data_IF_451990796065
#
_entry.id   IF_451990796065
#
_cell.length_a   1.000
_cell.length_b   1.000
_cell.length_c   1.000
_cell.angle_alpha   90.00
_cell.angle_beta   90.00
_cell.angle_gamma   90.00
#
_symmetry.space_group_name_H-M   'P 1'
#
loop_
_entity.id
_entity.type
_entity.pdbx_description
1 polymer ?
#
# COMPACT_ATOMS: atom_id res chain seq x y z
N UNK A 1 5.76 6.44 -7.39
CA UNK A 1 4.75 6.17 -6.98
C UNK A 1 3.88 5.03 -6.72
N UNK A 2 3.02 5.24 -8.23
CA UNK A 2 1.43 3.86 -8.49
C UNK A 2 2.52 2.48 -8.01
N UNK A 3 3.53 2.18 -8.10
CA UNK A 3 4.30 0.90 -7.73
C UNK A 3 4.11 0.33 -5.75
N UNK A 4 4.39 1.62 -5.43
CA UNK A 4 4.95 1.15 -4.02
C UNK A 4 3.36 1.79 -3.39
N UNK A 5 2.79 2.34 -3.83
CA UNK A 5 1.25 2.24 -3.19
C UNK A 5 0.53 0.76 -3.92
N UNK A 6 0.76 -0.24 -4.72
CA UNK A 6 0.39 -1.09 -5.11
C UNK A 6 0.62 -2.19 -4.44
N UNK A 7 2.33 -2.41 -4.09
CA UNK A 7 2.78 -3.05 -3.59
C UNK A 7 1.93 -3.23 -2.02
N UNK A 8 2.27 -2.05 -1.22
CA UNK A 8 1.86 -1.83 0.52
C UNK A 8 0.22 -1.95 0.14
N UNK A 9 -0.65 -1.91 -1.07
CA UNK A 9 -2.13 -2.24 -1.00
C UNK A 9 -2.29 -3.93 -0.74
N UNK A 10 -1.16 -4.64 -1.71
CA UNK A 10 -1.15 -6.06 -1.93
C UNK A 10 -0.81 -6.47 -0.47
N UNK A 11 0.08 -6.13 0.56
CA UNK A 11 0.64 -6.18 1.66
C UNK A 11 -0.30 -5.98 2.47
N UNK A 12 -1.51 -4.86 3.00
CA UNK A 12 -2.45 -5.00 3.59
C UNK A 12 -3.36 -6.06 3.25
N UNK A 13 -3.68 -6.57 2.19
CA UNK A 13 -4.78 -6.90 1.72
C UNK A 13 -4.52 -9.08 1.98
N UNK A 14 -2.90 -9.15 1.68
CA UNK A 14 -2.72 -10.52 2.06
C UNK A 14 -2.88 -11.08 3.28
N UNK A 15 -3.20 -12.49 3.61
CA UNK A 15 -3.48 -13.03 4.92
C UNK A 15 -2.15 -13.34 5.80
N UNK A 16 -2.37 -12.45 7.18
CA UNK A 16 -0.89 -12.47 8.23
C UNK A 16 -1.21 -11.24 8.71
N UNK A 17 -0.06 -11.58 9.23
CA UNK A 17 0.51 -9.79 9.84
C UNK A 17 1.08 -8.55 8.68
N UNK A 18 0.62 -7.62 8.30
CA UNK A 18 2.27 -7.03 7.81
C UNK A 18 3.17 -6.20 8.56
N UNK A 19 3.99 -6.32 8.23
CA UNK A 19 5.44 -6.14 8.30
C UNK A 19 5.72 -4.90 7.66
N UNK A 20 5.86 -3.83 8.04
CA UNK A 20 6.21 -2.47 7.54
C UNK A 20 8.02 -2.53 8.11
N UNK A 21 8.77 -2.01 7.21
CA UNK A 21 10.12 -1.65 7.74
C UNK A 21 10.29 0.03 7.57
N UNK A 22 11.04 0.42 8.94
CA UNK A 22 10.98 2.47 8.67
C UNK A 22 11.56 2.60 7.26
N UNK A 23 11.18 3.55 7.09
CA UNK A 23 11.31 4.70 6.35
C UNK A 23 10.16 3.96 4.66
N UNK A 24 9.59 2.55 5.16
CA UNK A 24 8.63 2.14 3.97
C UNK A 24 7.51 3.61 3.54
N UNK A 25 7.29 3.85 4.79
CA UNK A 25 6.09 4.50 5.09
C UNK A 25 6.43 5.75 4.61
N UNK A 26 7.05 6.05 4.12
CA UNK A 26 8.08 7.62 3.88
C UNK A 26 8.32 7.53 2.30
N UNK A 27 8.93 5.75 1.93
CA UNK A 27 9.65 5.71 0.53
C UNK A 27 10.58 6.00 0.65
N UNK A 28 11.57 5.84 1.67
CA UNK A 28 12.91 6.23 1.98
C UNK A 28 13.66 5.32 1.24
N UNK A 29 14.73 5.58 0.41
CA UNK A 29 16.06 5.14 -0.54
C UNK A 29 17.22 4.37 0.03
N UNK A 30 17.56 3.92 -0.41
CA UNK A 30 18.59 2.74 -0.13
C UNK A 30 20.04 3.68 -0.45
N UNK A 31 21.21 3.37 0.07
CA UNK A 31 22.62 4.04 0.10
C UNK A 31 23.21 2.70 -0.23
N UNK A 32 23.16 2.44 -1.80
CA UNK A 32 23.64 1.22 -2.35
C UNK A 32 25.27 0.92 -2.64
N UNK A 33 25.91 2.14 -2.18
CA UNK A 33 27.01 1.91 -1.59
C UNK A 33 28.03 1.24 -0.37
N UNK A 34 26.92 1.64 0.56
CA UNK A 34 26.94 0.15 1.44
C UNK A 34 26.77 -1.19 1.60
N UNK A 35 27.67 -2.17 2.46
CA UNK A 35 28.00 -3.23 1.67
C UNK A 35 26.94 -4.30 2.29
N UNK A 36 26.79 -5.42 2.11
CA UNK A 36 25.50 -5.93 2.53
C UNK A 36 24.06 -5.27 2.60
N UNK A 37 23.34 -5.17 3.65
CA UNK A 37 22.30 -4.80 3.75
C UNK A 37 22.13 -3.82 4.44
N UNK A 38 23.49 -2.48 4.52
CA UNK A 38 23.19 -1.70 5.29
C UNK A 38 23.06 -0.87 4.63
N UNK A 39 22.50 -0.72 3.17
CA UNK A 39 22.04 1.03 2.37
C UNK A 39 20.40 0.25 3.18
N UNK A 40 19.23 -0.31 3.44
CA UNK A 40 18.19 -0.27 3.87
C UNK A 40 18.33 0.30 5.28
N UNK A 41 19.14 0.31 6.09
CA UNK A 41 19.61 0.43 7.76
C UNK A 41 20.21 1.84 7.74
N UNK A 42 19.93 3.28 7.15
CA UNK A 42 20.12 4.14 6.76
C UNK A 42 19.55 5.09 7.93
N UNK A 43 20.32 6.18 8.74
CA UNK A 43 19.12 6.65 9.57
C UNK A 43 18.03 7.02 9.11
N UNK A 44 16.58 6.87 9.83
CA UNK A 44 15.31 7.63 9.68
C UNK A 44 15.70 8.72 9.11
N UNK A 45 14.87 9.36 8.34
CA UNK A 45 14.43 10.78 7.59
C UNK A 45 13.58 11.52 8.31
N UNK A 46 14.11 11.98 9.64
CA UNK A 46 12.50 12.78 10.41
C UNK A 46 12.12 14.46 9.73
N UNK A 47 13.49 15.02 9.35
CA UNK A 47 13.40 16.52 8.99
C UNK A 47 14.12 16.80 8.04
N UNK A 48 14.28 18.18 7.45
CA UNK A 48 15.33 18.31 6.94
C UNK A 48 16.51 19.39 7.56
N UNK A 49 16.82 18.99 8.85
CA UNK A 49 17.72 19.51 10.12
C UNK A 49 18.96 18.59 9.35
N UNK A 50 19.86 19.15 10.44
CA UNK A 50 21.31 18.45 10.45
C UNK A 50 20.90 16.58 10.78
N UNK A 51 21.78 15.77 10.56
CA UNK A 51 21.56 14.40 10.46
C UNK A 51 19.95 13.98 10.01
N UNK A 52 19.39 14.38 9.54
CA UNK A 52 18.35 14.15 9.13
C UNK A 52 17.15 14.42 10.19
N UNK A 53 17.18 14.89 10.89
CA UNK A 53 16.55 14.91 12.65
C UNK A 53 16.90 13.80 13.45
N UNK A 54 17.74 12.77 12.83
CA UNK A 54 17.80 11.29 13.71
C UNK A 54 18.60 11.51 14.63
N UNK A 55 20.06 12.78 15.09
CA UNK A 55 20.62 12.47 16.04
C UNK A 55 21.33 13.94 16.42
N UNK A 56 21.85 14.17 17.46
CA UNK A 56 22.07 16.13 17.39
C UNK A 56 24.37 15.34 17.60
N UNK A 57 24.31 14.24 17.26
CA UNK A 57 25.82 13.79 17.06
C UNK A 57 26.53 14.27 16.60
N UNK A 58 28.15 14.56 16.31
CA UNK A 58 28.58 14.94 15.03
C UNK A 58 28.33 13.91 13.80
N UNK A 59 27.99 14.10 12.36
CA UNK A 59 27.63 13.73 11.19
C UNK A 59 29.05 12.03 11.21
N UNK A 60 30.34 12.43 11.77
CA UNK A 60 31.56 11.57 11.71
C UNK A 60 31.37 10.47 12.79
N UNK A 61 30.09 10.60 13.40
CA UNK A 61 29.65 9.91 14.81
C UNK A 61 28.66 8.92 14.88
N UNK A 62 27.84 8.91 13.42
CA UNK A 62 26.56 8.10 12.91
C UNK A 62 27.27 7.22 12.99
N UNK A 63 26.17 5.66 13.27
CA UNK A 63 26.54 4.33 12.90
C UNK A 63 26.55 3.90 11.24
N UNK A 64 25.85 4.86 10.47
CA UNK A 64 26.04 5.54 9.20
C UNK A 64 25.21 6.47 8.80
N UNK A 65 25.57 6.53 7.43
CA UNK A 65 25.33 7.95 6.69
C UNK A 65 23.82 8.10 6.80
N UNK A 66 23.70 9.20 6.78
CA UNK A 66 22.37 9.41 6.13
C UNK A 66 22.18 9.69 4.84
N UNK A 67 20.88 9.18 3.76
CA UNK A 67 21.10 9.61 2.41
C UNK A 67 20.89 11.41 2.51
N UNK A 68 22.09 11.80 2.03
CA UNK A 68 22.34 13.23 1.60
C UNK A 68 22.01 14.12 -0.02
N UNK A 69 22.04 13.14 -1.00
CA UNK A 69 22.02 13.54 -1.87
C UNK A 69 21.04 13.11 -2.76
N UNK A 70 20.74 12.58 -4.42
CA UNK A 70 19.46 12.67 -4.71
C UNK A 70 18.49 12.81 -4.61
N UNK A 71 17.74 11.70 -5.55
CA UNK A 71 15.88 11.99 -5.17
C UNK A 71 15.22 11.56 -3.83
N UNK A 72 16.24 10.55 -3.13
CA UNK A 72 15.90 10.06 -1.94
C UNK A 72 16.45 10.76 -0.66
N UNK A 73 17.40 11.83 -0.98
CA UNK A 73 18.05 12.76 -0.12
C UNK A 73 17.06 13.11 1.04
N UNK A 74 17.51 13.42 2.36
CA UNK A 74 16.54 13.36 3.40
C UNK A 74 16.10 15.09 3.11
N UNK A 75 16.49 15.90 2.30
CA UNK A 75 15.95 17.00 1.72
C UNK A 75 14.67 16.79 1.62
N UNK A 76 14.64 15.81 0.50
CA UNK A 76 13.53 15.76 -0.73
C UNK A 76 12.57 14.47 0.76
N UNK A 77 13.08 13.77 1.04
CA UNK A 77 12.31 12.89 1.15
C UNK A 77 12.04 12.49 3.18
N UNK A 78 11.40 12.99 4.10
CA UNK A 78 11.19 13.37 5.52
C UNK A 78 9.92 13.39 5.91
N UNK A 79 9.77 12.66 7.27
CA UNK A 79 8.17 12.35 7.64
C UNK A 79 7.59 14.18 7.84
N UNK A 80 8.47 15.34 8.37
CA UNK A 80 8.05 16.48 8.58
C UNK A 80 7.39 17.30 7.21
N UNK A 81 8.03 17.15 5.96
CA UNK A 81 7.42 17.43 5.03
C UNK A 81 6.14 16.48 4.61
N UNK A 82 6.63 15.43 4.78
CA UNK A 82 5.16 14.26 4.26
C UNK A 82 3.74 14.45 5.16
N UNK A 83 4.44 14.92 6.09
CA UNK A 83 2.93 15.43 6.95
C UNK A 83 2.26 16.40 6.87
N UNK A 84 2.56 17.04 6.25
CA UNK A 84 2.30 18.85 5.69
C UNK A 84 1.43 18.27 4.24
N UNK A 85 1.65 17.09 3.53
CA UNK A 85 1.28 17.02 2.38
C UNK A 85 0.23 15.74 2.42
N UNK A 86 -0.87 16.35 2.50
CA UNK A 86 -1.82 15.41 2.32
C UNK A 86 -2.07 13.61 1.20
N UNK A 87 -1.61 14.24 0.46
CA UNK A 87 -1.24 13.26 -0.90
C UNK A 87 0.04 12.51 -0.74
N UNK A 88 0.60 12.67 0.70
CA UNK A 88 2.05 11.77 0.44
C UNK A 88 1.84 10.58 0.74
N UNK A 89 2.86 9.74 0.47
CA UNK A 89 3.15 8.61 0.91
C UNK A 89 2.73 7.99 2.46
N UNK A 90 3.12 9.05 3.08
CA UNK A 90 3.10 8.75 4.88
C UNK A 90 1.60 8.93 4.82
N UNK A 91 1.01 9.97 4.58
CA UNK A 91 -0.84 10.02 5.19
C UNK A 91 -0.84 8.86 4.21
N UNK A 92 -0.98 8.46 3.07
CA UNK A 92 -1.51 7.66 2.22
C UNK A 92 -1.12 6.31 3.43
N UNK A 93 -0.58 5.59 3.43
CA UNK A 93 -0.40 4.77 4.46
C UNK A 93 -0.85 5.13 5.61
N UNK A 94 -1.01 6.10 6.39
CA UNK A 94 -1.85 6.48 7.51
C UNK A 94 -3.42 6.44 7.66
N UNK A 95 -4.29 6.09 6.13
CA UNK A 95 -5.15 6.03 5.80
C UNK A 95 -5.23 4.58 5.12
N UNK A 96 -4.61 3.63 4.36
CA UNK A 96 -4.07 2.40 4.24
C UNK A 96 -4.69 1.75 5.65
N UNK A 97 -3.94 1.56 6.87
CA UNK A 97 -3.84 1.12 7.94
C UNK A 97 -5.48 1.34 8.43
N UNK A 98 -5.72 2.39 8.36
CA UNK A 98 -6.70 2.53 9.02
C UNK A 98 -7.95 2.13 8.56
N UNK A 99 -7.90 2.15 7.40
CA UNK A 99 -8.78 1.25 6.51
C UNK A 99 -9.02 -0.11 6.98
N UNK A 100 -7.47 -0.66 7.30
CA UNK A 100 -7.49 -2.04 7.31
C UNK A 100 -8.07 -2.35 8.54
N UNK A 101 -7.90 -2.00 9.52
CA UNK A 101 -8.35 -1.78 11.03
C UNK A 101 -9.69 -1.68 11.39
N UNK A 102 -10.48 -0.95 10.24
CA UNK A 102 -12.00 -0.98 9.96
C UNK A 102 -12.56 -2.22 9.56
N UNK A 103 -11.82 -2.97 8.93
CA UNK A 103 -12.44 -4.48 8.00
C UNK A 103 -11.88 -5.33 8.65
N UNK A 104 -12.13 -6.01 9.51
CA UNK A 104 -11.96 -7.69 10.27
C UNK A 104 -11.57 -8.25 9.11
N UNK A 105 -12.14 -8.60 8.06
CA UNK A 105 -12.55 -9.62 7.22
C UNK A 105 -10.85 -9.56 6.65
N UNK A 106 -9.92 -8.39 6.74
CA UNK A 106 -8.52 -8.71 6.04
C UNK A 106 -7.31 -8.93 7.11
N UNK A 107 -7.51 -9.30 8.42
CA UNK A 107 -7.06 -9.45 9.16
C UNK A 107 -7.46 -11.10 10.10
N UNK A 108 -8.47 -11.78 9.64
CA UNK A 108 -8.89 -12.69 10.32
C UNK A 108 -9.74 -13.55 9.67
N UNK A 109 -10.27 -12.95 8.25
CA UNK A 109 -11.08 -13.39 7.61
C UNK A 109 -10.59 -14.34 7.13
N UNK A 110 -11.68 -15.43 5.91
CA UNK A 110 -10.91 -16.39 5.73
C UNK A 110 -10.34 -15.87 4.01
N UNK A 111 -9.64 -16.11 3.79
CA UNK A 111 -8.90 -15.78 2.44
C UNK A 111 -9.02 -17.06 1.39
N UNK A 112 -9.36 -15.96 0.35
CA UNK A 112 -9.05 -16.76 -0.94
C UNK A 112 -8.51 -15.93 -2.66
N UNK A 113 -7.81 -16.67 -2.61
CA UNK A 113 -7.32 -16.04 -4.22
C UNK A 113 -8.27 -16.38 -5.31
N UNK A 114 -9.09 -15.10 -6.02
CA UNK A 114 -9.51 -15.37 -7.54
C UNK A 114 -8.74 -15.94 -8.85
N UNK A 115 -9.50 -16.68 -9.42
CA UNK A 115 -8.39 -16.78 -10.83
C UNK A 115 -8.98 -16.30 -11.94
N UNK A 116 -8.97 -15.26 -12.32
CA UNK A 116 -9.80 -14.69 -13.47
C UNK A 116 -8.83 -15.23 -14.69
N UNK A 117 -9.21 -14.84 -15.63
CA UNK A 117 -8.64 -15.67 -17.28
C UNK A 117 -7.21 -14.38 -17.48
N UNK A 118 -7.62 -13.20 -16.86
CA UNK A 118 -6.69 -12.27 -17.14
C UNK A 118 -5.54 -12.27 -15.86
N UNK A 119 -4.30 -12.71 -16.14
CA UNK A 119 -3.62 -12.96 -14.88
C UNK A 119 -2.51 -12.20 -14.44
N UNK A 120 -2.65 -10.60 -14.96
CA UNK A 120 -2.60 -9.24 -14.64
C UNK A 120 -2.74 -8.40 -13.79
N UNK A 121 -3.92 -9.01 -13.42
CA UNK A 121 -4.93 -8.96 -12.13
C UNK A 121 -5.10 -10.09 -11.18
N UNK A 122 -4.76 -8.98 -10.03
CA UNK A 122 -4.41 -10.37 -8.60
C UNK A 122 -5.70 -9.75 -7.94
N UNK A 123 -6.54 -10.60 -8.05
CA UNK A 123 -7.97 -10.31 -7.03
C UNK A 123 -7.79 -11.18 -5.88
N UNK A 124 -7.76 -10.87 -4.75
CA UNK A 124 -8.42 -10.96 -3.42
C UNK A 124 -9.20 -11.05 -2.44
N UNK A 125 -10.37 -12.36 -2.44
CA UNK A 125 -11.50 -12.01 -1.40
C UNK A 125 -11.17 -12.49 0.17
N UNK A 126 -11.75 -11.79 1.11
CA UNK A 126 -11.33 -11.90 2.50
C UNK A 126 -12.51 -11.46 3.01
N UNK A 127 -12.91 -13.13 3.66
CA UNK A 127 -14.42 -13.07 3.85
C UNK A 127 -14.14 -13.16 5.51
N UNK A 128 -15.08 -12.68 6.37
CA UNK A 128 -16.00 -12.98 8.26
C UNK A 128 -17.16 -12.67 7.80
N UNK A 129 -17.65 -13.02 8.93
CA UNK A 129 -19.07 -13.08 9.29
C UNK A 129 -19.76 -11.96 9.01
N UNK A 130 -19.23 -10.62 9.51
CA UNK A 130 -19.64 -9.20 9.16
C UNK A 130 -19.63 -8.41 8.14
N UNK A 131 -17.99 -9.03 7.20
CA UNK A 131 -17.65 -8.00 6.32
C UNK A 131 -16.76 -9.06 5.31
N UNK A 132 -16.63 -8.38 4.16
CA UNK A 132 -16.36 -9.18 2.69
C UNK A 132 -15.90 -8.43 2.44
N UNK A 133 -14.53 -8.30 2.05
CA UNK A 133 -13.67 -7.16 1.12
C UNK A 133 -12.89 -8.52 -0.09
N UNK A 134 -13.56 -7.66 -1.30
CA UNK A 134 -12.47 -8.00 -2.61
C UNK A 134 -11.68 -6.91 -2.97
N UNK A 135 -10.08 -7.13 -2.96
CA UNK A 135 -9.22 -6.64 -2.85
C UNK A 135 -8.93 -7.01 -4.45
N UNK A 136 -8.68 -5.48 -5.61
CA UNK A 136 -8.10 -5.90 -6.73
C UNK A 136 -7.06 -5.29 -6.83
N UNK A 137 -5.87 -6.08 -7.85
CA UNK A 137 -4.51 -5.24 -8.25
C UNK A 137 -4.35 -5.66 -9.33
N UNK A 138 -3.96 -4.84 -9.87
CA UNK A 138 -3.62 -4.80 -11.68
C UNK A 138 -1.93 -4.63 -11.45
N UNK A 139 -1.27 -5.34 -12.13
CA UNK A 139 0.06 -5.73 -12.17
C UNK A 139 0.79 -4.93 -13.22
N UNK A 140 0.21 -4.70 -13.74
CA UNK A 140 1.04 -4.05 -15.54
C UNK A 140 0.53 -3.07 -15.59
N UNK A 141 1.55 -2.24 -16.46
CA UNK A 141 1.52 -1.34 -16.79
C UNK A 141 0.26 -0.60 -17.81
N UNK A 142 -0.25 -1.18 -18.08
CA UNK A 142 -1.57 -0.95 -19.22
C UNK A 142 -2.99 -1.23 -18.36
N UNK A 143 -3.88 -0.41 -18.64
CA UNK A 143 -5.41 -0.60 -18.44
C UNK A 143 -6.10 -2.10 -19.02
N UNK A 144 -6.29 -2.76 -17.80
CA UNK A 144 -6.35 -4.18 -17.37
C UNK A 144 -7.93 -4.63 -17.07
N UNK A 145 -8.38 -5.46 -18.07
CA UNK A 145 -9.94 -5.64 -17.77
C UNK A 145 -9.98 -7.21 -17.25
N UNK A 146 -10.97 -7.32 -16.19
CA UNK A 146 -11.45 -8.88 -15.80
C UNK A 146 -12.96 -9.07 -15.67
N UNK A 147 -13.25 -10.40 -15.35
CA UNK A 147 -14.45 -10.80 -15.41
C UNK A 147 -14.16 -11.46 -14.09
N UNK A 148 -14.68 -10.87 -13.12
CA UNK A 148 -15.36 -12.13 -11.58
C UNK A 148 -16.14 -12.58 -11.73
N UNK A 149 -16.40 -14.12 -11.25
CA UNK A 149 -17.09 -14.54 -10.65
C UNK A 149 -17.84 -14.35 -9.20
N UNK A 150 -18.66 -13.63 -9.34
CA UNK A 150 -19.47 -13.00 -7.96
C UNK A 150 -20.65 -13.36 -7.64
N UNK A 151 -21.66 -14.35 -8.27
CA UNK A 151 -22.79 -14.80 -8.48
C UNK A 151 -23.26 -15.26 -6.73
N UNK A 152 -22.62 -15.36 -6.03
CA UNK A 152 -22.93 -15.83 -4.29
C UNK A 152 -23.57 -14.57 -3.68
N UNK A 153 -22.98 -12.96 -4.52
CA UNK A 153 -23.16 -11.87 -3.90
C UNK A 153 -24.43 -11.02 -4.90
N UNK A 154 -24.73 -11.62 -5.47
CA UNK A 154 -25.74 -10.99 -6.75
C UNK A 154 -26.46 -10.46 -6.20
N UNK A 155 -26.85 -8.78 -6.58
CA UNK A 155 -27.31 -7.99 -5.66
C UNK A 155 -26.73 -6.53 -4.92
N UNK A 156 -25.70 -7.35 -4.14
CA UNK A 156 -25.15 -6.72 -2.92
C UNK A 156 -24.70 -5.33 -3.86
N UNK A 157 -24.70 -4.96 -3.09
CA UNK A 157 -23.69 -3.00 -3.28
C UNK A 157 -22.12 -3.65 -3.28
N UNK A 158 -21.41 -2.96 -4.46
CA UNK A 158 -19.87 -2.88 -4.10
C UNK A 158 -19.27 -1.36 -3.62
N UNK A 159 -18.55 -1.59 -2.60
CA UNK A 159 -18.38 0.12 -1.74
C UNK A 159 -17.09 0.18 -1.59
N UNK A 160 -16.31 1.04 -2.46
CA UNK A 160 -14.77 1.73 -2.25
C UNK A 160 -15.06 1.85 -0.81
N UNK A 161 -13.77 1.21 -0.22
CA UNK A 161 -13.28 1.69 1.32
C UNK A 161 -12.81 2.33 1.43
N UNK A 162 -11.82 3.50 0.64
CA UNK A 162 -11.46 4.69 0.83
C UNK A 162 -12.53 5.84 0.79
N UNK A 163 -13.05 6.06 -0.53
CA UNK A 163 -13.99 7.05 -0.91
C UNK A 163 -15.47 6.76 -0.14
N UNK A 164 -15.72 5.67 0.17
CA UNK A 164 -17.15 5.04 1.05
C UNK A 164 -18.09 5.30 0.05
N UNK A 165 -18.03 5.92 -1.42
CA UNK A 165 -18.65 5.47 -2.63
C UNK A 165 -19.21 4.24 -3.15
N UNK A 166 -20.53 4.66 -3.40
CA UNK A 166 -21.02 3.04 -4.44
C UNK A 166 -20.05 2.86 -5.85
N UNK A 167 -19.79 1.81 -6.06
CA UNK A 167 -18.74 1.30 -6.86
C UNK A 167 -19.60 0.59 -7.81
N UNK A 168 -20.48 0.08 -7.61
CA UNK A 168 -21.62 -0.81 -8.45
C UNK A 168 -22.30 -1.39 -7.97
N UNK A 169 -22.92 -2.29 -8.78
CA UNK A 169 -23.85 -3.51 -8.02
C UNK A 169 -23.10 -4.66 -8.44
N UNK A 170 -23.50 -5.67 -7.39
CA UNK A 170 -22.77 -7.42 -8.27
C UNK A 170 -23.44 -7.71 -8.53
N UNK A 171 -22.85 -8.38 -10.03
CA UNK A 171 -23.51 -8.97 -11.00
C UNK A 171 -22.95 -10.45 -10.98
N UNK A 172 -23.70 -11.45 -11.37
CA UNK A 172 -22.51 -13.17 -11.38
C UNK A 172 -21.39 -12.87 -12.09
N UNK A 173 -21.33 -12.23 -13.31
CA UNK A 173 -20.39 -11.87 -14.01
C UNK A 173 -19.94 -10.73 -13.82
N UNK A 174 -18.97 -10.41 -12.95
CA UNK A 174 -18.49 -8.70 -12.91
C UNK A 174 -17.53 -8.19 -13.58
N UNK A 175 -17.58 -7.51 -14.47
CA UNK A 175 -16.58 -6.78 -15.25
C UNK A 175 -16.00 -5.89 -14.59
N UNK A 176 -14.75 -5.48 -14.26
CA UNK A 176 -14.05 -4.50 -13.83
C UNK A 176 -12.95 -3.72 -14.46
N UNK A 177 -12.80 -3.33 -14.40
CA UNK A 177 -11.38 -2.04 -15.34
C UNK A 177 -10.83 -1.62 -14.50
N UNK A 178 -9.39 -1.97 -14.51
CA UNK A 178 -7.92 -1.21 -14.04
C UNK A 178 -7.22 -0.22 -14.26
N UNK A 179 -6.92 1.00 -13.85
CA UNK A 179 -6.01 1.69 -14.71
C UNK A 179 -4.37 0.62 -14.09
N UNK A 180 -2.83 1.36 -15.03
CA UNK A 180 -2.12 1.35 -14.94
C UNK A 180 -1.20 1.14 -13.19
N UNK A 181 -1.40 0.14 -12.51
CA UNK A 181 -0.63 -0.25 -11.32
C UNK A 181 -1.64 0.40 -10.33
N UNK A 182 -2.88 -0.05 -10.51
CA UNK A 182 -4.57 0.53 -9.81
C UNK A 182 -4.78 -0.60 -8.71
N UNK A 183 -5.22 -0.44 -8.06
CA UNK A 183 -5.39 -0.99 -6.84
C UNK A 183 -7.13 -0.72 -5.91
N UNK A 184 -7.90 -1.11 -6.05
CA UNK A 184 -9.34 -1.36 -5.53
C UNK A 184 -9.76 -2.32 -4.18
N UNK A 185 -10.14 -1.54 -3.40
CA UNK A 185 -10.61 -2.54 -2.14
C UNK A 185 -12.26 -1.84 -2.07
N UNK A 186 -12.79 -3.26 -2.34
CA UNK A 186 -14.43 -2.88 -2.16
C UNK A 186 -15.55 -3.93 -1.17
N UNK A 187 -15.53 -3.65 -0.44
CA UNK A 187 -16.60 -3.86 0.80
C UNK A 187 -17.89 -4.44 -0.04
N UNK A 188 -18.21 -5.58 0.03
CA UNK A 188 -19.30 -6.23 -0.28
C UNK A 188 -20.77 -6.29 0.85
N UNK A 189 -21.54 -5.40 0.16
CA UNK A 189 -22.68 -4.93 1.23
C UNK A 189 -24.37 -5.53 0.96
#
# INVERSE_FOLDING_TARGET
MRKIRLMNSMLMTLPGTPIIYYGDEIGMGDNIELPDRNGVRTPMQWHGGENAGFSEAAKARLYAPVIDEGDYAFLEVNVAAQEQDPDSLLNWMRNLIKTREQHPALGQGRFELLRPENTAILPFLNQSEEDIVLALHNLSPEVERTELDLAEWEGRQLIDLFTKQVFGTVTPHMNIVLQPYEYLWLGIQ
#
